data_IF_449558213431
#
_entry.id   IF_449558213431
#
_cell.length_a   1.000
_cell.length_b   1.000
_cell.length_c   1.000
_cell.angle_alpha   90.00
_cell.angle_beta   90.00
_cell.angle_gamma   90.00
#
_symmetry.space_group_name_H-M   'P 1'
#
loop_
_entity.id
_entity.type
_entity.pdbx_description
1 polymer ?
#
# COMPACT_ATOMS: atom_id res chain seq x y z
N UNK A 1 -12.37 5.36 -13.82
CA UNK A 1 -11.37 5.87 -14.61
C UNK A 1 -9.80 5.48 -14.31
N UNK A 2 -9.10 5.36 -15.51
CA UNK A 2 -8.29 4.31 -15.70
C UNK A 2 -6.96 4.25 -14.44
N UNK A 3 -6.51 3.43 -14.38
CA UNK A 3 -5.77 2.44 -15.54
C UNK A 3 -5.47 0.85 -15.81
N UNK A 4 -5.92 -0.02 -16.49
CA UNK A 4 -5.10 -1.18 -16.78
C UNK A 4 -3.63 -0.95 -17.51
N UNK A 5 -3.13 0.12 -17.59
CA UNK A 5 -2.41 0.41 -18.76
C UNK A 5 -1.35 1.64 -18.95
N UNK A 6 -0.99 2.57 -17.59
CA UNK A 6 -0.06 3.73 -17.55
C UNK A 6 -0.52 4.98 -17.20
N UNK A 7 -1.28 4.64 -16.02
CA UNK A 7 -1.34 5.74 -15.29
C UNK A 7 -1.15 5.71 -13.73
N UNK A 8 -0.46 6.71 -12.73
CA UNK A 8 0.26 6.89 -11.47
C UNK A 8 -0.82 5.99 -10.42
N UNK A 9 -2.26 6.11 -10.79
CA UNK A 9 -2.92 5.55 -9.67
C UNK A 9 -3.44 4.47 -9.92
N UNK A 10 -3.19 3.69 -8.46
CA UNK A 10 -3.26 2.03 -8.14
C UNK A 10 -4.71 2.14 -7.83
N UNK A 11 -5.23 2.70 -7.19
CA UNK A 11 -6.70 2.61 -6.76
C UNK A 11 -7.10 3.59 -5.92
N UNK A 12 -8.12 3.75 -4.67
CA UNK A 12 -8.47 4.64 -4.23
C UNK A 12 -8.99 4.46 -2.75
N UNK A 13 -8.20 5.24 -1.70
CA UNK A 13 -9.50 4.36 -0.23
C UNK A 13 -10.03 5.60 -0.07
N UNK A 14 -11.56 4.75 0.26
CA UNK A 14 -12.27 5.83 0.76
C UNK A 14 -11.90 6.23 2.37
N UNK A 15 -12.71 7.18 2.84
CA UNK A 15 -12.39 7.81 3.91
C UNK A 15 -13.18 6.86 5.14
N UNK A 16 -12.27 6.34 6.31
CA UNK A 16 -12.71 5.54 7.55
C UNK A 16 -12.71 6.59 8.53
N UNK A 17 -14.15 5.70 9.55
CA UNK A 17 -14.15 6.63 10.71
C UNK A 17 -13.74 5.24 11.72
N UNK A 18 -12.86 5.43 12.72
CA UNK A 18 -12.80 4.03 13.76
C UNK A 18 -12.13 5.17 15.05
N UNK A 19 -12.60 4.63 16.13
CA UNK A 19 -12.39 4.64 17.46
C UNK A 19 -11.94 6.36 17.58
N UNK A 20 -13.05 7.08 16.62
CA UNK A 20 -12.39 8.64 17.42
C UNK A 20 -11.17 8.97 16.08
N UNK A 21 -10.73 8.65 15.79
CA UNK A 21 -9.67 8.20 14.40
C UNK A 21 -10.38 8.87 13.22
N UNK A 22 -9.89 9.82 12.58
CA UNK A 22 -10.54 9.83 10.87
C UNK A 22 -9.13 9.43 10.19
N UNK A 23 -9.59 8.83 8.97
CA UNK A 23 -8.46 7.80 8.08
C UNK A 23 -9.01 8.86 7.09
N UNK A 24 -8.27 9.92 6.17
CA UNK A 24 -9.08 10.62 5.01
C UNK A 24 -8.87 9.52 3.52
N UNK A 25 -9.90 9.96 2.67
CA UNK A 25 -10.08 9.36 1.63
C UNK A 25 -8.64 9.99 0.52
N UNK A 26 -8.34 9.12 -0.10
CA UNK A 26 -7.04 9.72 -1.07
C UNK A 26 -6.73 8.50 -1.77
N UNK A 27 -6.14 8.86 -2.96
CA UNK A 27 -5.78 7.90 -4.07
C UNK A 27 -4.05 7.71 -3.82
N UNK A 28 -3.82 6.35 -4.21
CA UNK A 28 -2.89 5.56 -3.81
C UNK A 28 -2.06 5.40 -4.83
N UNK A 29 -0.73 5.57 -4.64
CA UNK A 29 0.22 6.03 -5.92
C UNK A 29 1.57 4.85 -5.40
N UNK A 30 2.35 4.33 -6.46
CA UNK A 30 3.70 3.30 -6.61
C UNK A 30 4.35 4.40 -7.16
N UNK A 31 5.19 4.52 -6.31
CA UNK A 31 6.47 5.22 -7.02
C UNK A 31 7.62 3.99 -7.05
N UNK A 32 8.42 4.81 -8.06
CA UNK A 32 9.80 3.86 -8.24
C UNK A 32 10.90 3.75 -7.23
N UNK A 33 10.89 5.15 -6.21
CA UNK A 33 11.04 4.93 -5.09
C UNK A 33 12.94 4.76 -4.63
N UNK A 34 13.27 4.05 -3.78
CA UNK A 34 14.59 4.09 -3.25
C UNK A 34 14.67 2.82 -2.15
N UNK A 35 15.53 1.98 -2.40
CA UNK A 35 15.75 0.96 -1.03
C UNK A 35 17.40 1.49 -0.57
N UNK A 36 17.52 1.90 0.53
CA UNK A 36 18.36 2.52 1.62
C UNK A 36 18.97 1.54 2.63
N UNK A 37 18.55 0.63 2.74
CA UNK A 37 19.14 -0.49 3.54
C UNK A 37 17.99 -1.75 4.09
N UNK A 38 18.16 -2.44 4.74
CA UNK A 38 16.96 -3.45 5.46
C UNK A 38 15.68 -2.57 6.08
N UNK A 39 14.81 -3.01 5.60
CA UNK A 39 13.58 -2.55 6.33
C UNK A 39 13.32 -1.00 6.05
N UNK A 40 14.61 0.08 4.98
CA UNK A 40 14.51 1.52 5.06
C UNK A 40 14.23 1.52 3.10
N UNK A 41 13.36 2.06 2.98
CA UNK A 41 13.27 2.22 1.61
C UNK A 41 11.62 2.32 1.28
N UNK A 42 10.99 2.82 0.30
CA UNK A 42 9.77 2.25 -0.52
C UNK A 42 9.62 2.35 -1.66
N UNK A 43 8.44 2.21 -2.35
CA UNK A 43 8.15 1.85 -3.45
C UNK A 43 8.49 0.60 -4.64
N UNK A 44 8.72 0.81 -5.76
CA UNK A 44 9.29 -0.42 -6.48
C UNK A 44 11.25 -1.17 -6.54
N UNK A 45 11.71 0.01 -6.05
CA UNK A 45 12.64 -0.59 -5.91
C UNK A 45 13.12 -1.23 -4.37
N UNK A 46 12.56 -0.28 -3.60
CA UNK A 46 12.73 -0.99 -1.91
C UNK A 46 11.56 -2.48 -2.44
N UNK A 47 10.44 -2.59 -3.01
CA UNK A 47 9.87 -4.27 -2.76
C UNK A 47 10.67 -5.08 -3.41
N UNK A 48 11.07 -4.79 -4.88
CA UNK A 48 11.93 -5.63 -5.10
C UNK A 48 13.33 -6.20 -4.83
N UNK A 49 14.38 -5.54 -4.03
CA UNK A 49 15.25 -5.38 -3.60
C UNK A 49 14.79 -6.59 -2.41
N UNK A 50 13.95 -6.09 -0.84
CA UNK A 50 13.66 -6.90 -0.02
C UNK A 50 12.80 -8.28 -0.05
N UNK A 51 12.06 -8.09 -1.39
CA UNK A 51 11.00 -9.62 -1.87
C UNK A 51 10.57 -10.00 -2.69
N UNK A 52 11.82 -9.70 -3.56
CA UNK A 52 12.22 -10.77 -5.00
C UNK A 52 11.95 -12.30 -4.98
N UNK A 53 12.98 -12.67 -3.31
CA UNK A 53 12.16 -14.36 -3.57
C UNK A 53 10.81 -14.76 -3.73
N UNK A 54 9.87 -13.66 -2.91
CA UNK A 54 8.29 -14.09 -3.00
C UNK A 54 7.86 -14.23 -3.97
N UNK A 55 7.83 -12.51 -4.25
CA UNK A 55 7.30 -12.16 -5.88
C UNK A 55 7.47 -13.19 -6.50
N UNK A 56 8.61 -13.57 -7.01
CA UNK A 56 9.12 -14.71 -7.70
C UNK A 56 8.81 -15.89 -7.85
N UNK A 57 8.38 -16.59 -6.65
CA UNK A 57 7.57 -18.04 -6.27
C UNK A 57 5.89 -17.33 -6.82
N UNK A 58 5.70 -16.70 -6.29
CA UNK A 58 4.17 -16.29 -6.84
C UNK A 58 4.03 -15.75 -8.18
N UNK A 59 5.21 -16.17 -9.32
CA UNK A 59 4.79 -15.73 -10.47
C UNK A 59 5.02 -14.49 -11.24
N UNK A 60 5.65 -13.45 -10.27
CA UNK A 60 6.23 -12.02 -10.49
C UNK A 60 7.74 -12.23 -10.78
N UNK A 61 8.21 -12.37 -11.87
CA UNK A 61 9.73 -12.65 -11.91
C UNK A 61 10.58 -11.52 -12.45
N UNK A 62 10.08 -9.95 -12.50
CA UNK A 62 11.00 -8.94 -12.63
C UNK A 62 10.69 -7.88 -12.01
N UNK A 63 11.75 -6.70 -11.46
CA UNK A 63 11.35 -5.57 -10.84
C UNK A 63 9.98 -4.51 -11.36
N UNK A 64 9.85 -5.18 -12.86
CA UNK A 64 8.91 -4.16 -13.80
C UNK A 64 7.02 -5.22 -13.19
N UNK A 65 7.94 -6.80 -12.91
CA UNK A 65 6.03 -7.10 -12.37
C UNK A 65 5.56 -6.62 -10.53
N UNK A 66 6.34 -6.09 -9.65
CA UNK A 66 5.82 -5.53 -8.68
C UNK A 66 4.85 -4.33 -9.03
N UNK A 67 4.72 -3.76 -10.18
CA UNK A 67 3.48 -2.99 -10.28
C UNK A 67 2.08 -3.34 -10.49
N UNK A 68 2.76 -4.83 -11.28
CA UNK A 68 1.07 -6.45 -11.02
C UNK A 68 1.05 -5.96 -9.90
N UNK A 69 1.97 -6.75 -9.48
CA UNK A 69 1.51 -7.46 -7.98
C UNK A 69 1.25 -6.41 -6.61
N UNK A 70 1.45 -5.10 -7.12
CA UNK A 70 0.42 -4.18 -6.47
C UNK A 70 -0.79 -3.77 -7.03
N UNK A 71 -1.08 -3.56 -8.48
CA UNK A 71 -2.36 -3.51 -8.97
C UNK A 71 -3.38 -5.33 -7.97
N UNK A 72 -2.77 -6.13 -7.81
CA UNK A 72 -3.20 -7.49 -7.59
C UNK A 72 -3.40 -7.61 -6.20
N UNK A 73 -3.16 -6.61 -5.31
CA UNK A 73 -3.36 -6.84 -4.23
C UNK A 73 -4.63 -5.88 -4.09
N UNK A 74 -4.24 -4.59 -4.49
CA UNK A 74 -5.32 -3.44 -4.73
C UNK A 74 -6.68 -3.63 -5.57
N UNK A 75 -7.42 -4.68 -5.08
CA UNK A 75 -8.76 -5.27 -5.77
C UNK A 75 -9.91 -4.53 -4.78
N UNK A 76 -11.21 -4.76 -4.91
CA UNK A 76 -12.58 -4.62 -4.66
C UNK A 76 -12.60 -5.83 -3.77
N UNK A 77 -12.76 -5.17 -2.24
CA UNK A 77 -12.86 -6.62 -1.25
C UNK A 77 -11.77 -6.24 -0.35
N UNK A 78 -10.51 -5.77 -1.06
CA UNK A 78 -9.36 -6.26 0.19
C UNK A 78 -9.76 -5.33 1.57
N UNK A 79 -8.95 -6.28 2.09
CA UNK A 79 -9.15 -5.41 3.60
C UNK A 79 -8.15 -4.29 3.51
N UNK A 80 -8.66 -3.10 4.63
CA UNK A 80 -8.03 -2.04 4.54
C UNK A 80 -8.22 -2.42 6.28
N UNK A 81 -6.82 -2.07 6.63
CA UNK A 81 -6.17 -2.31 8.49
C UNK A 81 -5.63 -1.13 8.72
N UNK A 82 -5.55 -0.65 9.95
CA UNK A 82 -4.54 0.01 10.64
C UNK A 82 -3.63 -0.33 11.65
N UNK A 83 -2.58 -0.28 11.86
CA UNK A 83 -1.88 -0.33 13.29
C UNK A 83 -1.87 0.37 14.33
N UNK A 84 -2.48 0.75 15.06
CA UNK A 84 -2.41 1.41 16.18
C UNK A 84 -1.31 1.83 16.54
N UNK A 85 -0.02 1.05 16.94
CA UNK A 85 1.13 0.86 17.92
C UNK A 85 2.23 1.40 17.21
N UNK A 86 2.15 2.38 16.20
CA UNK A 86 3.59 2.48 16.36
C UNK A 86 4.69 3.10 16.80
N UNK A 87 5.61 3.57 16.94
CA UNK A 87 6.51 3.51 18.38
C UNK A 87 6.59 5.49 18.07
N UNK A 88 6.68 5.90 17.25
CA UNK A 88 6.80 7.36 16.84
C UNK A 88 5.41 8.31 16.89
N UNK A 89 4.24 7.64 17.94
CA UNK A 89 3.14 8.26 17.96
C UNK A 89 2.40 9.14 16.86
N UNK A 90 2.34 9.03 15.61
CA UNK A 90 2.18 9.19 14.19
C UNK A 90 1.26 7.92 13.69
N UNK A 91 0.23 7.58 14.43
CA UNK A 91 -0.85 6.51 13.47
C UNK A 91 -0.87 6.76 12.60
N UNK A 92 -0.91 6.02 11.64
CA UNK A 92 -0.77 4.49 11.32
C UNK A 92 -0.16 3.97 10.12
N UNK A 93 0.61 3.35 9.75
CA UNK A 93 0.24 2.57 8.34
C UNK A 93 -0.50 1.83 7.96
N UNK A 94 -1.43 2.13 6.68
CA UNK A 94 -2.57 1.86 6.13
C UNK A 94 -2.17 0.30 5.77
N UNK A 95 -2.54 -0.56 5.77
CA UNK A 95 -2.72 -2.47 5.29
C UNK A 95 -3.20 -2.57 4.52
N UNK A 96 -3.63 -2.60 2.91
CA UNK A 96 -4.27 -3.39 2.15
C UNK A 96 -4.36 -4.49 2.29
N UNK A 97 -4.92 -5.67 2.68
CA UNK A 97 -4.70 -7.03 2.30
C UNK A 97 -5.61 -7.68 1.76
N UNK A 98 -5.57 -8.41 0.43
CA UNK A 98 -6.07 -9.67 -0.36
C UNK A 98 -5.27 -11.04 0.32
N UNK A 99 -6.06 -11.94 -0.43
CA UNK A 99 -5.55 -13.22 -0.45
C UNK A 99 -4.32 -13.28 -1.17
N UNK A 100 -3.93 -12.27 -1.68
CA UNK A 100 -2.42 -12.45 -2.10
C UNK A 100 -1.39 -11.72 -1.42
N UNK A 101 -1.66 -10.86 -0.71
CA UNK A 101 -0.15 -10.11 -0.29
C UNK A 101 -0.78 -9.05 0.69
N UNK A 102 -0.45 -8.23 1.11
CA UNK A 102 -0.45 -7.06 1.72
C UNK A 102 0.73 -5.73 0.87
N UNK A 103 -0.16 -4.64 0.78
CA UNK A 103 0.49 -3.39 0.48
C UNK A 103 0.23 -2.36 1.91
N UNK A 104 1.49 -2.03 2.31
CA UNK A 104 1.58 -1.04 3.81
C UNK A 104 1.86 0.43 2.75
N UNK A 105 1.10 1.28 3.27
CA UNK A 105 0.59 2.86 2.57
C UNK A 105 0.98 3.43 3.21
N UNK A 106 1.09 4.72 3.22
CA UNK A 106 1.81 6.19 3.67
C UNK A 106 0.74 6.86 3.41
N UNK A 107 0.22 7.60 4.26
CA UNK A 107 -0.66 9.03 3.90
C UNK A 107 0.04 10.30 3.68
N UNK A 108 0.16 11.00 2.75
CA UNK A 108 0.54 12.27 2.59
C UNK A 108 -0.68 13.59 2.17
N UNK A 109 -0.52 14.62 2.86
CA UNK A 109 -0.66 15.83 2.53
C UNK A 109 -0.39 15.85 0.75
N UNK A 110 -1.57 16.79 0.07
CA UNK A 110 -1.21 17.42 -1.08
C UNK A 110 -2.34 17.88 -2.19
N UNK A 111 -1.76 19.28 -2.16
CA UNK A 111 -3.09 20.36 -2.23
C UNK A 111 -3.56 20.15 -3.56
N UNK A 112 -2.65 19.28 -4.46
CA UNK A 112 -3.58 18.44 -5.74
C UNK A 112 -4.44 17.98 -5.67
N UNK A 113 -4.73 17.25 -4.72
CA UNK A 113 -5.37 15.82 -4.42
C UNK A 113 -7.36 16.53 -4.30
N UNK A 114 -7.78 15.88 -4.46
CA UNK A 114 -9.61 16.19 -4.21
C UNK A 114 -10.05 16.15 -2.53
N UNK A 115 -9.36 15.19 -1.83
CA UNK A 115 -9.40 15.03 -0.43
C UNK A 115 -8.50 15.68 0.27
N UNK A 116 -7.46 16.41 -0.33
CA UNK A 116 -6.07 16.65 0.07
C UNK A 116 -5.11 16.24 0.69
N UNK A 117 -5.14 14.76 0.17
CA UNK A 117 -4.67 13.65 0.48
C UNK A 117 -4.48 12.64 -0.57
N UNK A 118 -3.14 11.76 -0.17
CA UNK A 118 -2.47 10.68 -1.38
C UNK A 118 -2.09 9.44 -0.27
N UNK A 119 -1.72 8.22 -0.74
CA UNK A 119 -1.48 7.30 -0.09
C UNK A 119 -0.25 6.91 -0.84
N UNK A 120 1.24 6.90 -0.78
CA UNK A 120 2.68 6.34 -0.98
C UNK A 120 2.43 5.09 -0.64
N UNK A 121 2.42 3.85 -1.16
CA UNK A 121 3.00 2.49 -1.26
C UNK A 121 4.45 2.81 -0.88
N UNK A 122 4.42 2.34 0.27
CA UNK A 122 5.83 1.62 0.88
C UNK A 122 6.44 0.90 0.79
N UNK A 123 5.53 -0.16 1.29
CA UNK A 123 6.42 -1.58 0.92
C UNK A 123 4.74 -2.63 0.69
N UNK A 124 5.41 -4.05 0.20
CA UNK A 124 4.55 -4.87 -0.52
C UNK A 124 5.05 -6.08 -0.92
N UNK A 125 4.36 -7.28 0.07
CA UNK A 125 4.70 -8.60 0.27
C UNK A 125 3.72 -9.59 0.33
N UNK A 126 4.30 -11.06 0.14
CA UNK A 126 3.44 -11.86 0.55
C UNK A 126 3.23 -12.34 1.91
N UNK A 127 2.28 -12.14 2.42
CA UNK A 127 2.13 -13.03 3.77
C UNK A 127 0.47 -12.87 4.04
N UNK A 128 -0.09 -14.23 5.01
CA UNK A 128 -1.32 -14.06 5.40
C UNK A 128 -1.85 -13.45 6.94
N UNK A 129 -0.81 -12.68 7.37
CA UNK A 129 -0.86 -12.71 8.98
C UNK A 129 -0.90 -11.10 9.38
N UNK A 130 -2.10 -10.69 9.41
CA UNK A 130 -1.79 -8.87 9.48
C UNK A 130 -2.36 -9.04 11.08
N UNK A 131 -1.10 -7.93 11.86
CA UNK A 131 -1.58 -7.36 13.06
C UNK A 131 -2.30 -5.60 12.40
N UNK A 132 -3.71 -5.68 13.50
CA UNK A 132 -4.32 -4.52 13.43
C UNK A 132 -6.05 -4.69 13.75
N UNK A 133 -6.03 -3.50 13.97
CA UNK A 133 -7.88 -3.19 13.29
C UNK A 133 -8.54 -3.55 11.75
N UNK A 134 -9.50 -4.19 11.61
CA UNK A 134 -10.10 -3.91 9.95
C UNK A 134 -11.06 -2.73 10.48
N UNK A 135 -10.62 -1.52 9.20
CA UNK A 135 -11.57 -0.58 9.36
C UNK A 135 -12.76 -0.84 8.42
N UNK A 136 -12.32 -1.72 7.09
CA UNK A 136 -13.52 -1.84 6.41
C UNK A 136 -12.78 -2.45 4.79
N UNK A 137 -13.17 -2.64 3.55
CA UNK A 137 -12.90 -3.35 2.28
C UNK A 137 -12.72 -1.89 1.50
N UNK A 138 -12.22 -1.99 0.73
CA UNK A 138 -12.06 -1.55 -0.77
C UNK A 138 -12.70 -1.65 -1.87
#
# INVERSE_FOLDING_TARGET
MAHPAGLPCFGSLPEFVSRGDVIPAGDIFLRVGNHRGPNSGFGVRHIWAEHEKELVRLGYHTVNDVARFVCDVIQPGAGVYCEFNHPGGKHRPKVLRSALGIVILEPKEADWAQSGWIYSVVTAYETHRTQGTLLGRL
#
